data_IF_562173463360
#
_entry.id   IF_562173463360
#
_cell.length_a   1.000
_cell.length_b   1.000
_cell.length_c   1.000
_cell.angle_alpha   90.00
_cell.angle_beta   90.00
_cell.angle_gamma   90.00
#
_symmetry.space_group_name_H-M   'P 1'
#
loop_
_entity.id
_entity.type
_entity.pdbx_description
1 polymer ?
#
# COMPACT_ATOMS: atom_id res chain seq x y z
N UNK A 1 13.11 -55.38 -32.48
CA UNK A 1 13.47 -53.89 -32.77
C UNK A 1 12.43 -53.29 -33.50
N UNK A 2 11.91 -52.09 -32.77
CA UNK A 2 12.33 -50.98 -32.01
C UNK A 2 11.21 -50.35 -31.56
N UNK A 3 10.38 -50.55 -30.57
CA UNK A 3 8.90 -49.78 -30.13
C UNK A 3 9.73 -48.45 -29.77
N UNK A 4 9.67 -48.01 -30.48
CA UNK A 4 9.66 -45.92 -29.54
C UNK A 4 8.93 -45.60 -29.30
N UNK A 5 8.99 -45.39 -27.60
CA UNK A 5 8.12 -44.95 -26.84
C UNK A 5 8.54 -43.23 -27.17
N UNK A 6 7.06 -42.89 -27.84
CA UNK A 6 7.04 -41.50 -27.57
C UNK A 6 6.35 -41.08 -26.51
N UNK A 7 7.40 -40.73 -25.74
CA UNK A 7 7.08 -40.28 -24.51
C UNK A 7 5.79 -39.12 -24.34
N UNK A 8 5.27 -38.91 -23.28
CA UNK A 8 4.22 -37.80 -23.29
C UNK A 8 4.78 -36.62 -23.88
N UNK A 9 3.81 -35.71 -24.85
CA UNK A 9 4.40 -34.91 -25.62
C UNK A 9 4.55 -33.49 -24.18
N UNK A 10 5.87 -32.61 -24.51
CA UNK A 10 6.15 -31.16 -23.71
C UNK A 10 5.03 -31.10 -23.50
N UNK A 11 4.07 -30.47 -23.33
CA UNK A 11 2.49 -29.45 -23.22
C UNK A 11 2.30 -29.82 -21.52
N UNK A 12 2.60 -31.11 -20.43
CA UNK A 12 2.22 -30.49 -19.61
C UNK A 12 3.01 -30.30 -18.15
N UNK A 13 3.97 -29.09 -18.39
CA UNK A 13 4.72 -28.33 -16.98
C UNK A 13 4.98 -27.29 -16.87
N UNK A 14 3.93 -26.87 -16.57
CA UNK A 14 3.70 -25.82 -15.76
C UNK A 14 2.15 -25.15 -15.52
N UNK A 15 1.73 -25.90 -14.78
CA UNK A 15 0.14 -25.15 -14.50
C UNK A 15 0.74 -25.07 -12.92
N UNK A 16 0.24 -23.18 -12.35
CA UNK A 16 0.28 -22.80 -11.28
C UNK A 16 1.40 -23.33 -10.00
N UNK A 17 2.28 -22.63 -9.88
CA UNK A 17 2.68 -23.09 -8.56
C UNK A 17 2.92 -22.01 -8.64
N UNK A 18 2.22 -21.31 -7.15
CA UNK A 18 2.64 -19.92 -6.02
C UNK A 18 3.87 -19.94 -5.58
N UNK A 19 4.66 -20.75 -5.52
CA UNK A 19 5.83 -20.89 -4.94
C UNK A 19 6.72 -20.61 -5.84
N UNK A 20 7.59 -19.57 -5.80
CA UNK A 20 9.13 -18.91 -5.95
C UNK A 20 9.73 -20.79 -6.81
N UNK A 21 10.13 -20.74 -8.37
CA UNK A 21 10.55 -21.60 -8.48
C UNK A 21 12.05 -21.46 -8.75
N UNK A 22 12.52 -20.34 -8.43
CA UNK A 22 14.01 -19.62 -8.68
C UNK A 22 14.71 -19.18 -7.42
N UNK A 23 15.66 -19.60 -6.74
CA UNK A 23 16.30 -18.46 -5.59
C UNK A 23 16.12 -17.51 -5.61
N UNK A 24 16.32 -16.77 -6.72
CA UNK A 24 15.83 -15.17 -7.05
C UNK A 24 14.79 -15.20 -6.70
N UNK A 25 13.65 -15.94 -7.24
CA UNK A 25 12.05 -15.34 -6.56
C UNK A 25 12.00 -15.69 -5.27
N UNK A 26 12.82 -16.98 -4.55
CA UNK A 26 12.26 -17.23 -2.83
C UNK A 26 12.57 -15.69 -2.46
N UNK A 27 13.95 -14.88 -3.01
CA UNK A 27 14.56 -14.17 -2.46
C UNK A 27 13.99 -12.84 -2.61
N UNK A 28 13.61 -12.57 -3.65
CA UNK A 28 11.98 -11.07 -3.85
C UNK A 28 11.00 -11.65 -2.67
N UNK A 29 10.26 -12.46 -2.97
CA UNK A 29 9.36 -13.03 -2.08
C UNK A 29 9.27 -12.94 -0.52
N UNK A 30 10.70 -12.83 0.22
CA UNK A 30 11.00 -12.19 1.60
C UNK A 30 11.01 -11.07 1.49
N UNK A 31 11.96 -10.63 0.33
CA UNK A 31 11.36 -8.75 0.35
C UNK A 31 10.27 -8.37 0.30
N UNK A 32 9.65 -8.64 -0.41
CA UNK A 32 8.28 -8.33 -0.28
C UNK A 32 7.19 -8.59 0.65
N UNK A 33 7.76 -9.29 0.79
CA UNK A 33 6.94 -9.97 2.74
C UNK A 33 7.03 -8.63 3.88
N UNK A 34 8.59 -8.00 3.97
CA UNK A 34 9.09 -7.52 4.84
C UNK A 34 9.04 -6.01 4.26
N UNK A 35 8.53 -5.25 3.19
CA UNK A 35 8.14 -4.36 2.53
C UNK A 35 6.82 -3.99 2.85
N UNK A 36 5.89 -5.13 2.36
CA UNK A 36 4.71 -5.18 2.73
C UNK A 36 4.03 -5.00 3.80
N UNK A 37 4.55 -5.45 4.90
CA UNK A 37 4.07 -5.15 6.63
C UNK A 37 4.24 -3.52 7.00
N UNK A 38 5.52 -3.26 6.73
CA UNK A 38 6.23 -1.71 6.93
C UNK A 38 4.75 -0.97 5.63
N UNK A 39 4.55 -1.61 4.56
CA UNK A 39 3.72 -0.19 4.12
C UNK A 39 2.41 -0.66 4.55
N UNK A 40 1.73 -1.31 5.07
CA UNK A 40 0.31 -1.72 5.59
C UNK A 40 0.56 -0.87 6.69
N UNK A 41 1.60 -0.92 7.46
CA UNK A 41 1.53 0.16 8.57
C UNK A 41 1.13 1.67 8.07
N UNK A 42 2.00 2.05 7.13
CA UNK A 42 2.12 3.38 6.80
C UNK A 42 0.55 3.84 6.42
N UNK A 43 0.25 2.79 4.97
CA UNK A 43 -0.91 3.03 4.77
C UNK A 43 -2.43 2.86 5.95
N UNK A 44 -2.46 1.99 6.85
CA UNK A 44 -3.65 2.30 7.88
C UNK A 44 -3.30 3.07 8.63
N UNK A 45 -1.89 3.85 9.05
CA UNK A 45 -2.28 5.45 10.07
C UNK A 45 -2.72 6.66 9.22
N UNK A 46 -2.78 6.45 7.58
CA UNK A 46 -2.96 7.11 6.60
C UNK A 46 -4.58 7.59 6.64
N UNK A 47 -5.09 5.94 6.76
CA UNK A 47 -6.30 5.33 6.39
C UNK A 47 -6.99 6.03 8.20
N UNK A 48 -6.99 5.77 9.28
CA UNK A 48 -6.56 6.13 10.32
C UNK A 48 -7.16 7.55 10.81
N UNK A 49 -5.83 8.21 10.66
CA UNK A 49 -6.27 9.79 10.76
C UNK A 49 -7.11 10.55 9.47
N UNK A 50 -7.29 9.70 8.44
CA UNK A 50 -8.22 10.14 7.06
C UNK A 50 -9.53 10.44 7.98
N UNK A 51 -10.01 8.94 8.67
CA UNK A 51 -11.07 8.73 8.97
C UNK A 51 -11.85 9.66 10.07
N UNK A 52 -10.19 9.82 10.99
CA UNK A 52 -10.49 10.62 12.33
C UNK A 52 -10.80 12.02 11.95
N UNK A 53 -10.37 12.68 11.41
CA UNK A 53 -10.49 14.12 10.76
C UNK A 53 -11.44 14.31 10.34
N UNK A 54 -12.18 12.95 9.75
CA UNK A 54 -13.40 13.36 8.65
C UNK A 54 -14.90 13.23 9.67
N UNK A 55 -14.45 12.75 11.05
CA UNK A 55 -15.85 12.39 11.93
C UNK A 55 -15.39 13.76 12.60
N UNK A 56 -14.34 14.26 12.27
CA UNK A 56 -14.17 15.74 13.94
C UNK A 56 -14.56 16.99 12.81
N UNK A 57 -14.59 16.90 11.45
CA UNK A 57 -15.65 18.00 10.43
C UNK A 57 -16.67 17.62 10.44
N UNK A 58 -17.62 16.66 10.92
CA UNK A 58 -18.96 16.08 10.94
C UNK A 58 -19.22 16.46 12.29
N UNK A 59 -18.48 16.49 13.21
CA UNK A 59 -18.83 16.98 14.93
C UNK A 59 -18.58 18.34 15.01
N UNK A 60 -18.27 18.94 13.87
CA UNK A 60 -18.21 20.71 13.79
C UNK A 60 -16.71 21.06 15.00
N UNK A 61 -15.72 20.30 15.66
CA UNK A 61 -14.88 20.79 16.41
C UNK A 61 -13.21 21.15 15.46
N UNK A 62 -13.75 22.06 15.54
CA UNK A 62 -12.72 22.98 14.26
C UNK A 62 -11.29 23.00 15.09
N UNK A 63 -11.21 23.16 16.50
CA UNK A 63 -9.55 22.93 16.95
C UNK A 63 -8.85 21.52 16.89
N UNK A 64 -9.73 20.27 17.52
CA UNK A 64 -9.25 19.24 17.34
C UNK A 64 -9.09 18.67 15.85
N UNK A 65 -10.10 19.54 15.05
CA UNK A 65 -9.64 19.20 13.79
C UNK A 65 -8.46 19.23 12.64
N UNK A 66 -8.24 20.72 13.77
CA UNK A 66 -6.53 21.31 12.93
C UNK A 66 -5.37 20.49 13.57
N UNK A 67 -5.25 19.99 15.17
CA UNK A 67 -4.68 19.42 15.61
C UNK A 67 -4.28 17.94 14.97
N UNK A 68 -5.64 17.52 14.51
CA UNK A 68 -5.70 15.93 13.90
C UNK A 68 -5.15 16.28 12.20
N UNK A 69 -5.11 17.07 11.82
CA UNK A 69 -4.77 17.47 10.41
C UNK A 69 -3.18 17.78 10.40
N UNK A 70 -2.61 18.22 11.58
CA UNK A 70 -1.06 18.42 11.25
C UNK A 70 -0.44 16.79 11.59
N UNK A 71 -1.07 16.26 12.49
CA UNK A 71 -0.91 14.49 12.55
C UNK A 71 -0.70 13.77 11.27
N UNK A 72 -1.80 13.98 10.40
CA UNK A 72 -2.38 13.63 9.31
C UNK A 72 -1.45 13.51 8.49
N UNK A 73 -0.83 15.34 8.21
CA UNK A 73 0.16 15.69 7.47
C UNK A 73 1.37 15.09 7.63
N UNK A 74 1.64 15.03 8.92
CA UNK A 74 3.13 14.27 9.67
C UNK A 74 3.26 12.73 8.75
N UNK A 75 2.34 12.07 9.05
CA UNK A 75 1.55 10.95 8.44
C UNK A 75 1.82 10.38 7.04
N UNK A 76 1.13 11.40 6.18
CA UNK A 76 1.53 11.37 4.55
C UNK A 76 3.04 11.33 4.22
N UNK A 77 3.81 12.40 5.13
CA UNK A 77 5.08 13.07 4.08
C UNK A 77 5.66 11.87 4.49
N UNK A 78 5.93 11.39 5.81
CA UNK A 78 6.56 10.35 6.63
C UNK A 78 6.32 8.95 5.56
N UNK A 79 4.86 9.14 4.88
CA UNK A 79 4.89 7.87 3.64
C UNK A 79 5.43 8.14 2.54
N UNK A 80 5.13 8.94 2.07
CA UNK A 80 6.00 9.72 1.07
C UNK A 80 7.55 9.34 0.80
N UNK A 81 8.13 10.09 1.82
CA UNK A 81 9.28 10.15 1.53
C UNK A 81 10.12 8.41 2.06
N UNK A 82 9.18 8.07 2.40
CA UNK A 82 9.57 6.16 2.26
C UNK A 82 9.34 5.30 1.17
N UNK A 83 8.37 6.65 0.53
CA UNK A 83 7.84 5.98 -1.25
C UNK A 83 7.26 4.52 -1.03
N UNK A 84 6.27 4.75 0.30
CA UNK A 84 5.15 3.62 0.88
C UNK A 84 3.79 4.30 -0.35
N UNK A 85 3.84 5.75 -0.61
CA UNK A 85 3.07 6.16 -1.45
C UNK A 85 3.84 7.50 -2.59
N UNK A 86 3.18 7.79 -3.61
CA UNK A 86 3.76 8.53 -4.32
C UNK A 86 3.85 10.00 -3.78
N UNK A 87 4.70 10.88 -4.43
CA UNK A 87 4.46 12.14 -3.26
C UNK A 87 3.19 12.65 -4.14
N UNK A 88 2.93 12.72 -5.32
CA UNK A 88 2.07 13.51 -6.20
C UNK A 88 0.66 12.82 -5.21
N UNK A 89 0.21 11.45 -5.12
CA UNK A 89 -0.24 10.98 -4.15
C UNK A 89 -1.00 11.58 -2.69
N UNK A 90 0.48 12.07 -2.25
CA UNK A 90 0.35 12.27 -0.70
C UNK A 90 0.24 13.61 -0.77
N UNK A 91 0.61 15.11 -2.30
CA UNK A 91 0.04 16.19 -2.45
C UNK A 91 -1.57 16.15 -2.71
N UNK A 92 -1.94 14.86 -3.19
CA UNK A 92 -3.80 15.14 -3.57
C UNK A 92 -4.32 14.86 -1.97
N UNK A 93 -3.86 13.92 -1.30
CA UNK A 93 -4.75 13.65 -0.26
C UNK A 93 -4.50 15.08 0.88
N UNK A 94 -3.67 16.22 0.96
CA UNK A 94 -3.59 17.17 1.29
C UNK A 94 -4.16 17.89 1.14
N UNK A 95 -4.11 18.48 -0.16
CA UNK A 95 -5.25 19.44 -0.72
C UNK A 95 -6.50 18.83 -0.59
N UNK A 96 -6.87 17.11 -0.68
CA UNK A 96 -8.42 17.11 -0.60
C UNK A 96 -8.96 17.44 1.08
N UNK A 97 -8.23 17.27 2.07
CA UNK A 97 -8.48 17.43 3.41
C UNK A 97 -8.64 19.21 3.75
N UNK A 98 -7.39 19.96 3.05
CA UNK A 98 -7.40 21.02 3.28
C UNK A 98 -8.57 22.02 2.70
N UNK A 99 -8.94 21.30 1.80
CA UNK A 99 -10.22 21.94 0.83
C UNK A 99 -11.57 21.73 1.72
N UNK A 100 -11.39 20.41 2.69
CA UNK A 100 -12.86 19.90 3.54
C UNK A 100 -12.56 20.84 5.16
N UNK A 101 -11.72 21.51 5.29
CA UNK A 101 -11.63 22.34 6.77
C UNK A 101 -11.60 23.69 6.43
N UNK A 102 -10.85 24.07 5.04
CA UNK A 102 -11.65 25.35 4.67
C UNK A 102 -13.34 25.32 4.70
N UNK A 103 -13.95 26.48 5.41
CA UNK A 103 -15.42 26.81 5.12
C UNK A 103 -15.15 27.79 3.46
N UNK A 104 -16.21 27.20 2.84
CA UNK A 104 -16.72 28.20 1.71
C UNK A 104 -16.72 29.51 1.70
#
# INVERSE_FOLDING_TARGET
MGGAKIGPGFSQWRRGCTIPNTQSAKRQLRKSLRRRKRNDLRKSAIRYWRRHLQKLIEAGQVEEAMAAFSEFQKAVDKAAQRRAIHPNRAARLKARMARRLRPA
#
